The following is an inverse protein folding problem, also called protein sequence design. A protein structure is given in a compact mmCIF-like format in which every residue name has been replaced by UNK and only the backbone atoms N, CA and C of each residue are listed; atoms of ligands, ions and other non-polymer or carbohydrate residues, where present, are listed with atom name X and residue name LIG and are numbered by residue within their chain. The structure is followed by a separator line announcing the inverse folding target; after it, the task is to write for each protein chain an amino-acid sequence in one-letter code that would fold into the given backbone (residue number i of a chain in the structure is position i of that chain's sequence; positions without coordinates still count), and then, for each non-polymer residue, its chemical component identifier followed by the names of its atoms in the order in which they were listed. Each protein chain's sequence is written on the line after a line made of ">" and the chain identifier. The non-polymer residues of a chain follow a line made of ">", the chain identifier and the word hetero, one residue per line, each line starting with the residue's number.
data_IF_306944346875
#
_entry.id   IF_306944346875
#
_cell.length_a   1.000
_cell.length_b   1.000
_cell.length_c   1.000
_cell.angle_alpha   90.00
_cell.angle_beta   90.00
_cell.angle_gamma   90.00
#
_symmetry.space_group_name_H-M   'P 1'
#
loop_
_entity.id
_entity.type
_entity.pdbx_description
1 polymer ?
#
# COMPACT_ATOMS: atom_id res chain seq x y z
N UNK A 1 22.26 -3.89 17.26
CA UNK A 1 21.23 -3.92 16.80
C UNK A 1 21.02 -4.19 15.54
N UNK A 2 20.97 -6.06 15.85
CA UNK A 2 20.95 -6.41 14.60
C UNK A 2 19.90 -5.91 13.19
N UNK A 3 20.78 -5.99 12.24
CA UNK A 3 20.12 -5.21 11.25
C UNK A 3 19.82 -6.44 10.15
N UNK A 4 18.09 -6.74 9.41
CA UNK A 4 17.76 -7.71 8.56
C UNK A 4 19.25 -7.81 7.35
N UNK A 5 19.34 -8.85 6.91
CA UNK A 5 20.08 -9.29 5.52
C UNK A 5 19.05 -9.73 4.82
N UNK A 6 19.45 -8.98 3.56
CA UNK A 6 18.68 -9.21 2.13
C UNK A 6 19.60 -9.90 1.17
N UNK A 7 18.94 -11.55 0.92
CA UNK A 7 17.59 -11.67 0.91
C UNK A 7 17.31 -12.33 2.34
N UNK A 8 18.16 -12.88 2.81
CA UNK A 8 18.24 -14.59 3.97
C UNK A 8 17.03 -13.89 5.30
N UNK A 9 16.91 -12.80 5.57
CA UNK A 9 15.84 -12.61 6.77
C UNK A 9 14.71 -11.84 6.31
N UNK A 10 13.82 -12.01 4.70
CA UNK A 10 13.03 -11.94 4.11
C UNK A 10 12.34 -13.30 3.45
N UNK A 11 10.86 -12.50 3.56
CA UNK A 11 10.05 -13.38 2.98
C UNK A 11 9.71 -12.96 1.08
N UNK A 12 9.86 -13.96 0.44
CA UNK A 12 9.64 -13.72 -1.34
C UNK A 12 7.73 -13.81 -1.16
N UNK A 13 7.54 -12.79 -1.57
CA UNK A 13 5.98 -13.19 -2.32
C UNK A 13 6.20 -13.70 -3.65
N UNK A 14 7.38 -13.34 -5.14
CA UNK A 14 7.45 -14.20 -5.45
C UNK A 14 6.67 -15.10 -6.65
N UNK A 15 6.51 -16.11 -5.78
CA UNK A 15 5.94 -17.11 -6.34
C UNK A 15 4.84 -17.63 -5.45
N UNK A 16 3.74 -16.32 -5.25
CA UNK A 16 2.43 -16.20 -4.12
C UNK A 16 1.45 -16.56 -5.04
N UNK A 17 0.28 -16.63 -4.52
CA UNK A 17 -1.34 -16.78 -5.89
C UNK A 17 -1.12 -15.47 -6.08
N UNK A 18 -1.38 -15.34 -7.14
CA UNK A 18 -2.26 -14.63 -8.36
C UNK A 18 -3.08 -13.74 -7.65
N UNK A 19 -3.23 -12.65 -7.36
CA UNK A 19 -4.24 -11.47 -6.79
C UNK A 19 -4.94 -10.90 -7.90
N UNK A 20 -6.39 -11.08 -7.73
CA UNK A 20 -7.13 -10.70 -9.13
C UNK A 20 -7.20 -9.09 -8.99
N UNK A 21 -7.15 -8.44 -10.07
CA UNK A 21 -7.66 -7.20 -10.48
C UNK A 21 -8.58 -6.08 -9.48
N UNK A 22 -9.32 -7.16 -9.55
CA UNK A 22 -10.98 -7.18 -8.96
C UNK A 22 -10.26 -6.94 -6.69
N UNK A 23 -9.88 -7.94 -6.89
CA UNK A 23 -9.37 -7.79 -4.86
C UNK A 23 -8.66 -6.91 -5.29
N UNK A 24 -7.46 -6.52 -5.56
CA UNK A 24 -6.58 -5.29 -5.43
C UNK A 24 -7.60 -4.21 -5.41
N UNK A 25 -8.51 -3.57 -6.66
CA UNK A 25 -9.52 -2.68 -5.81
C UNK A 25 -10.10 -2.76 -4.82
N UNK A 26 -10.59 -3.69 -4.24
CA UNK A 26 -10.98 -4.11 -3.22
C UNK A 26 -10.27 -3.51 -2.06
N UNK A 27 -8.83 -4.17 -2.13
CA UNK A 27 -7.81 -3.57 -1.00
C UNK A 27 -7.53 -2.24 -0.62
N UNK A 28 -7.39 -1.81 -2.00
CA UNK A 28 -7.10 -0.49 -1.96
C UNK A 28 -8.28 0.83 -1.84
N UNK A 29 -9.83 0.32 -1.51
CA UNK A 29 -10.68 0.79 -0.54
C UNK A 29 -10.90 0.40 0.28
N UNK A 30 -10.22 -0.46 0.89
CA UNK A 30 -10.42 -0.72 2.24
C UNK A 30 -9.25 -0.20 2.63
N UNK A 31 -7.94 -0.16 2.06
CA UNK A 31 -7.05 0.41 2.87
C UNK A 31 -7.94 2.31 2.54
N UNK A 32 -7.97 2.76 2.16
CA UNK A 32 -8.78 4.52 1.92
C UNK A 32 -9.65 4.09 2.97
N UNK A 33 -10.91 3.19 3.42
CA UNK A 33 -12.16 3.54 4.50
C UNK A 33 -11.01 3.33 5.73
N UNK A 34 -10.10 2.66 6.00
CA UNK A 34 -9.51 2.48 6.95
C UNK A 34 -8.77 3.70 7.62
N UNK A 35 -7.75 3.70 6.70
CA UNK A 35 -7.47 5.43 7.23
C UNK A 35 -8.45 6.79 7.29
N UNK A 36 -9.72 6.61 6.77
CA UNK A 36 -10.47 7.67 7.60
C UNK A 36 -11.48 7.31 8.50
N UNK A 37 -11.68 6.21 8.63
CA UNK A 37 -11.88 5.41 10.25
C UNK A 37 -11.01 5.83 11.53
N UNK A 38 -9.85 5.46 11.39
CA UNK A 38 -9.16 5.10 12.62
C UNK A 38 -8.27 5.91 12.15
N UNK A 39 -7.83 7.28 10.81
CA UNK A 39 -6.90 7.42 11.20
C UNK A 39 -5.46 7.17 10.70
N UNK A 40 -4.35 8.17 10.91
CA UNK A 40 -2.90 7.78 10.79
C UNK A 40 -2.57 8.04 9.32
N UNK A 41 -1.24 7.51 8.49
CA UNK A 41 -0.83 7.82 7.44
C UNK A 41 -0.73 6.93 6.56
N UNK A 42 -0.98 5.65 7.00
CA UNK A 42 -0.73 4.56 6.04
C UNK A 42 -1.56 3.27 6.60
N UNK A 43 -2.03 2.17 5.49
CA UNK A 43 -2.25 1.32 5.55
C UNK A 43 -1.68 0.09 4.55
N UNK A 44 -1.80 -0.93 5.01
CA UNK A 44 -1.29 -1.76 3.61
C UNK A 44 -1.54 -3.08 4.22
N UNK A 45 -1.89 -4.05 2.75
CA UNK A 45 -2.86 -5.13 2.93
C UNK A 45 -1.83 -5.91 1.66
N UNK A 46 -1.23 -7.28 2.08
CA UNK A 46 -0.32 -8.05 1.39
C UNK A 46 -0.41 -9.31 1.42
N UNK A 47 -0.85 -10.09 0.72
CA UNK A 47 -0.94 -11.26 0.21
C UNK A 47 -0.51 -12.16 -1.28
N UNK A 48 -0.29 -13.67 -1.28
CA UNK A 48 0.24 -14.04 -2.46
C UNK A 48 1.55 -13.47 -2.93
N UNK A 49 1.24 -12.95 -4.16
CA UNK A 49 2.10 -12.36 -5.28
C UNK A 49 2.01 -10.53 -5.38
N UNK A 50 0.90 -10.20 -4.48
CA UNK A 50 0.43 -8.94 -4.20
C UNK A 50 0.77 -7.74 -2.89
N UNK A 51 1.32 -6.64 -3.19
CA UNK A 51 1.17 -5.99 -1.74
C UNK A 51 0.72 -4.66 -2.42
N UNK A 52 -0.33 -4.03 -1.37
CA UNK A 52 -1.20 -2.75 -1.66
C UNK A 52 -0.91 -1.71 -0.73
N UNK A 53 0.06 -1.04 -0.43
CA UNK A 53 0.16 0.07 0.32
C UNK A 53 -0.05 1.57 0.11
N UNK A 54 -1.60 2.34 0.94
CA UNK A 54 -2.10 3.50 0.78
C UNK A 54 -1.27 4.30 1.89
N UNK A 55 -0.69 5.46 1.20
CA UNK A 55 -0.42 6.23 2.43
C UNK A 55 -1.39 8.11 2.03
N UNK A 56 -1.79 8.15 3.16
CA UNK A 56 -1.94 9.72 2.92
C UNK A 56 -1.36 10.73 3.65
N UNK A 57 -1.25 12.02 2.60
CA UNK A 57 -0.49 12.98 2.99
C UNK A 57 -1.12 14.14 2.53
N UNK A 58 -0.53 14.96 3.58
CA UNK A 58 -1.18 16.29 3.75
C UNK A 58 -0.31 17.54 2.70
N UNK A 59 -0.79 18.15 2.20
CA UNK A 59 -0.31 19.40 1.23
C UNK A 59 0.69 20.02 1.61
N UNK A 60 0.16 20.55 3.47
CA UNK A 60 1.38 20.99 3.80
C UNK A 60 0.96 20.43 5.37
N UNK A 61 1.69 21.29 6.65
CA UNK A 61 1.66 20.67 7.83
C UNK A 61 0.28 21.66 8.41
N UNK A 62 -0.38 22.41 7.51
CA UNK A 62 -1.34 23.25 8.47
C UNK A 62 -2.68 23.27 7.63
N UNK A 63 -2.70 21.78 6.29
CA UNK A 63 -4.31 22.43 5.73
C UNK A 63 -4.93 20.78 5.92
N UNK A 64 -5.64 21.22 5.77
CA UNK A 64 -6.91 19.53 5.74
C UNK A 64 -6.91 19.05 4.68
N UNK A 65 -6.59 19.87 3.43
CA UNK A 65 -6.24 19.02 1.98
C UNK A 65 -5.12 18.33 2.10
N UNK A 66 -5.96 16.64 1.48
CA UNK A 66 -4.73 15.76 1.56
C UNK A 66 -4.97 14.95 0.27
N UNK A 67 -3.68 14.45 -0.24
CA UNK A 67 -3.91 13.04 -1.43
C UNK A 67 -3.70 11.54 -0.84
N UNK A 68 -3.65 10.86 -1.90
CA UNK A 68 -3.23 9.65 -1.41
C UNK A 68 -2.42 9.24 -2.32
N UNK A 69 -1.73 8.24 -1.60
CA UNK A 69 -0.16 7.91 -3.07
C UNK A 69 -0.66 6.51 -2.71
N UNK A 70 -0.84 5.91 -3.66
CA UNK A 70 -1.36 4.27 -3.74
C UNK A 70 -0.35 3.34 -4.31
N UNK A 71 0.34 2.65 -3.86
CA UNK A 71 1.24 1.50 -4.40
C UNK A 71 0.76 0.43 -4.35
N UNK A 72 0.73 0.00 -5.52
CA UNK A 72 0.68 -1.38 -6.20
C UNK A 72 1.71 -2.16 -6.70
N UNK A 73 2.38 -3.36 -6.07
CA UNK A 73 3.43 -4.41 -6.49
C UNK A 73 2.57 -5.52 -6.69
N UNK A 74 2.43 -5.83 -7.85
CA UNK A 74 1.86 -7.15 -8.48
C UNK A 74 2.90 -6.79 -9.53
N UNK A 75 4.34 -8.00 -9.80
CA UNK A 75 4.58 -7.73 -10.81
C UNK A 75 5.14 -6.04 -11.12
N UNK A 76 5.19 -5.18 -10.33
CA UNK A 76 5.61 -3.79 -10.73
C UNK A 76 4.41 -2.89 -11.77
N UNK A 77 3.32 -2.40 -10.83
CA UNK A 77 2.60 -1.24 -11.81
C UNK A 77 2.26 0.15 -10.53
N UNK A 78 2.60 1.08 -11.28
CA UNK A 78 2.84 2.59 -10.31
C UNK A 78 1.77 3.14 -11.18
N UNK A 79 0.73 3.82 -9.84
CA UNK A 79 -0.39 5.01 -10.72
C UNK A 79 -0.24 6.11 -9.70
N UNK A 80 0.24 7.04 -10.54
CA UNK A 80 0.03 8.42 -9.80
C UNK A 80 -1.03 8.97 -10.11
N UNK A 81 -1.93 9.30 -8.84
CA UNK A 81 -3.26 10.13 -9.20
C UNK A 81 -3.39 11.50 -8.41
N UNK A 82 -3.29 12.68 -9.30
CA UNK A 82 -3.62 13.86 -9.11
C UNK A 82 -5.06 14.06 -9.15
N UNK A 83 -5.63 14.79 -8.40
CA UNK A 83 -6.93 15.53 -8.30
C UNK A 83 -6.96 16.93 -8.65
#
# INVERSE_FOLDING_TARGET
>A
MNIPKFPDDFYSFYDGVDISNEEINEWIQRCISDLETYGGNCFSISSGNTTVTVHKFYYDDYSDDYYYDIRVSKGYYRADTCE
#
